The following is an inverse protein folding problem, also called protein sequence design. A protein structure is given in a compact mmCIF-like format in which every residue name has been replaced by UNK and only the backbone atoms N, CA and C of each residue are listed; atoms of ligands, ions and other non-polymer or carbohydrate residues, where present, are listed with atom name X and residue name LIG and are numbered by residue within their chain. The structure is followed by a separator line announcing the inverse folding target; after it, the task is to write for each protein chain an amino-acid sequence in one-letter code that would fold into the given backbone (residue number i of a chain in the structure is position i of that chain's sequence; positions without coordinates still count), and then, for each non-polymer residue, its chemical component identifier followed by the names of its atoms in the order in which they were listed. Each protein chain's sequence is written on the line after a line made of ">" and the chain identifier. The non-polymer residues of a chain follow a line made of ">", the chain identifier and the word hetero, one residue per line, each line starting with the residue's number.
data_IF_268829148393
#
_entry.id   IF_268829148393
#
_cell.length_a   1.000
_cell.length_b   1.000
_cell.length_c   1.000
_cell.angle_alpha   90.00
_cell.angle_beta   90.00
_cell.angle_gamma   90.00
#
_symmetry.space_group_name_H-M   'P 1'
#
loop_
_entity.id
_entity.type
_entity.pdbx_description
1 polymer ?
#
# COMPACT_ATOMS: atom_id res chain seq x y z
N UNK A 1 -22.57 -3.66 -5.47
CA UNK A 1 -20.96 -2.42 -5.10
C UNK A 1 -20.43 -2.77 -4.10
N UNK A 2 -21.40 -2.76 -2.28
CA UNK A 2 -20.68 -3.22 -1.39
C UNK A 2 -20.10 -4.48 -1.00
N UNK A 3 -20.80 -5.66 -1.09
CA UNK A 3 -20.11 -6.89 -1.42
C UNK A 3 -18.90 -7.00 -2.46
N UNK A 4 -19.24 -6.61 -3.35
CA UNK A 4 -17.96 -6.40 -3.85
C UNK A 4 -16.49 -6.14 -3.43
N UNK A 5 -17.06 -4.47 -2.84
CA UNK A 5 -15.73 -3.56 -2.82
C UNK A 5 -15.12 -4.78 -1.27
N UNK A 6 -16.15 -5.40 -0.14
CA UNK A 6 -16.17 -5.80 1.30
C UNK A 6 -14.67 -7.02 0.55
N UNK A 7 -15.53 -7.67 -0.38
CA UNK A 7 -14.71 -9.11 -0.37
C UNK A 7 -13.27 -8.49 -1.27
N UNK A 8 -13.06 -7.86 -1.74
CA UNK A 8 -11.60 -7.65 -2.34
C UNK A 8 -11.05 -7.16 -1.08
N UNK A 9 -11.93 -6.17 -0.37
CA UNK A 9 -10.71 -5.89 0.95
C UNK A 9 -10.24 -6.90 1.76
N UNK A 10 -11.35 -7.89 2.18
CA UNK A 10 -10.60 -9.65 2.45
C UNK A 10 -9.98 -10.52 1.85
N UNK A 11 -9.83 -10.41 0.43
CA UNK A 11 -8.64 -10.75 -0.66
C UNK A 11 -7.57 -10.11 -0.20
N UNK A 12 -7.27 -8.99 -0.07
CA UNK A 12 -6.13 -8.61 0.37
C UNK A 12 -5.22 -8.44 1.78
N UNK A 13 -6.38 -8.60 2.44
CA UNK A 13 -6.09 -8.86 4.13
C UNK A 13 -5.42 -10.20 4.32
N UNK A 14 -5.90 -11.14 3.46
CA UNK A 14 -5.43 -13.00 3.28
C UNK A 14 -4.01 -12.80 2.52
N UNK A 15 -3.60 -12.00 1.74
CA UNK A 15 -2.18 -12.52 1.35
C UNK A 15 -1.01 -11.88 1.99
N UNK A 16 -1.36 -11.12 3.13
CA UNK A 16 -0.77 -10.13 4.20
C UNK A 16 0.07 -11.06 4.51
N UNK A 17 -0.08 -12.65 5.00
CA UNK A 17 0.37 -12.76 5.81
C UNK A 17 1.25 -14.12 5.28
N UNK A 18 2.42 -13.81 5.26
CA UNK A 18 3.74 -15.33 4.68
C UNK A 18 4.77 -14.75 6.18
N UNK A 19 6.04 -15.70 6.73
CA UNK A 19 6.36 -15.57 7.93
C UNK A 19 7.78 -15.30 7.34
N UNK A 20 8.48 -14.47 7.62
CA UNK A 20 9.91 -14.04 7.69
C UNK A 20 10.23 -14.59 8.65
N UNK A 21 11.81 -15.42 8.18
CA UNK A 21 12.58 -16.46 9.16
C UNK A 21 13.75 -15.41 9.92
N UNK A 22 13.55 -15.89 11.60
CA UNK A 22 14.60 -15.04 12.20
C UNK A 22 15.97 -15.91 11.77
N UNK A 23 17.08 -14.70 11.48
CA UNK A 23 18.33 -15.36 11.97
C UNK A 23 18.95 -14.83 13.30
N UNK A 24 18.94 -15.72 13.86
CA UNK A 24 19.82 -15.99 15.28
C UNK A 24 21.54 -15.22 15.19
N UNK A 25 21.57 -13.98 15.65
CA UNK A 25 23.20 -13.63 16.15
C UNK A 25 23.30 -14.05 17.18
N UNK A 26 24.86 -14.92 17.38
CA UNK A 26 24.93 -15.57 18.38
C UNK A 26 26.31 -15.61 18.77
N UNK A 27 27.43 -14.87 19.08
CA UNK A 27 28.49 -14.90 19.47
C UNK A 27 28.98 -14.49 20.70
N UNK A 28 29.96 -15.18 21.31
CA UNK A 28 30.71 -14.78 22.37
C UNK A 28 30.54 -15.03 24.13
N UNK A 29 30.58 -16.33 24.03
CA UNK A 29 30.92 -16.63 25.54
C UNK A 29 32.00 -17.73 25.56
N UNK A 30 33.58 -17.63 25.66
CA UNK A 30 34.35 -18.32 25.59
C UNK A 30 35.59 -17.59 26.36
N UNK A 31 35.73 -17.70 27.67
CA UNK A 31 37.04 -17.34 28.52
C UNK A 31 36.71 -18.15 30.33
N UNK A 32 35.91 -19.20 30.02
CA UNK A 32 35.31 -19.78 31.57
C UNK A 32 35.92 -21.30 31.89
N UNK A 33 36.23 -21.86 30.89
CA UNK A 33 35.92 -23.45 31.03
C UNK A 33 37.39 -23.89 31.15
N UNK A 34 38.74 -23.27 30.89
CA UNK A 34 39.78 -23.35 30.91
C UNK A 34 40.47 -24.31 32.51
N UNK A 35 39.61 -23.82 33.36
CA UNK A 35 39.89 -23.13 34.64
C UNK A 35 39.37 -24.90 35.37
N UNK A 36 38.31 -25.18 35.13
CA UNK A 36 37.79 -26.88 35.68
C UNK A 36 38.86 -27.88 35.94
N UNK A 37 39.53 -28.10 34.72
CA UNK A 37 40.49 -29.48 33.94
C UNK A 37 41.62 -29.41 34.90
N UNK A 38 41.89 -28.41 35.14
CA UNK A 38 43.23 -28.18 36.07
C UNK A 38 42.89 -28.76 37.42
N UNK A 39 42.06 -28.40 38.29
CA UNK A 39 41.49 -29.19 39.41
C UNK A 39 41.37 -30.16 39.60
N UNK A 40 40.98 -30.98 38.81
CA UNK A 40 40.79 -32.30 38.97
C UNK A 40 42.28 -33.32 39.13
N UNK A 41 43.11 -32.75 38.16
CA UNK A 41 44.74 -34.27 38.45
C UNK A 41 45.10 -34.09 39.77
N UNK A 42 44.63 -32.58 40.24
CA UNK A 42 45.37 -32.58 41.45
C UNK A 42 44.95 -33.35 42.96
N UNK A 43 43.75 -34.48 42.90
CA UNK A 43 43.47 -35.19 43.65
C UNK A 43 43.68 -36.59 43.48
N UNK A 44 45.00 -36.88 44.01
CA UNK A 44 45.15 -37.75 44.01
C UNK A 44 45.87 -38.28 45.38
N UNK A 45 45.50 -39.35 46.19
CA UNK A 45 46.40 -40.06 47.01
C UNK A 45 46.09 -41.52 46.80
N UNK A 46 47.29 -42.75 46.57
CA UNK A 46 47.56 -43.81 46.98
C UNK A 46 46.25 -44.59 47.29
N UNK A 47 46.19 -45.61 46.64
CA UNK A 47 45.43 -47.43 46.27
C UNK A 47 44.20 -47.43 46.89
N UNK A 48 43.21 -47.67 45.36
CA UNK A 48 42.21 -47.92 45.70
C UNK A 48 41.65 -48.00 44.58
N UNK A 49 40.36 -49.03 43.96
CA UNK A 49 40.39 -49.00 42.45
C UNK A 49 39.25 -47.60 42.44
N UNK A 50 39.91 -47.15 40.92
CA UNK A 50 38.73 -45.81 40.57
C UNK A 50 37.71 -46.03 40.58
N UNK A 51 36.02 -45.45 41.51
CA UNK A 51 34.72 -45.55 41.07
C UNK A 51 34.42 -45.36 39.57
N UNK A 52 33.72 -46.57 39.23
CA UNK A 52 32.93 -46.65 37.56
C UNK A 52 32.56 -44.66 37.32
N UNK A 53 32.44 -44.03 38.02
CA UNK A 53 32.12 -43.02 37.79
C UNK A 53 33.23 -41.74 37.39
N UNK A 54 34.51 -41.90 37.91
CA UNK A 54 35.29 -41.10 37.89
C UNK A 54 36.26 -41.48 36.92
N UNK A 55 36.02 -42.71 35.93
CA UNK A 55 36.56 -43.21 35.17
C UNK A 55 35.49 -43.03 33.97
N UNK A 56 34.48 -42.95 33.85
CA UNK A 56 33.26 -42.05 33.06
C UNK A 56 33.57 -41.10 32.74
N UNK A 57 33.61 -39.61 33.98
CA UNK A 57 34.37 -38.58 33.92
C UNK A 57 35.35 -38.03 33.37
N UNK A 58 36.78 -39.11 33.41
CA UNK A 58 38.18 -39.28 32.48
C UNK A 58 37.79 -38.99 31.21
N UNK A 59 36.62 -40.31 30.69
CA UNK A 59 37.02 -40.79 29.63
C UNK A 59 36.20 -39.60 28.78
N UNK A 60 35.01 -39.00 28.70
CA UNK A 60 34.15 -38.12 28.56
C UNK A 60 35.17 -36.38 28.72
N UNK A 61 35.78 -36.28 29.41
CA UNK A 61 36.20 -35.26 29.57
C UNK A 61 37.84 -35.70 28.25
N UNK A 62 38.31 -36.45 28.04
CA UNK A 62 39.03 -36.25 26.59
C UNK A 62 38.22 -36.83 25.13
N UNK A 63 37.33 -37.26 25.40
CA UNK A 63 36.54 -37.39 24.20
C UNK A 63 36.07 -35.54 24.08
N UNK A 64 35.66 -35.20 25.13
CA UNK A 64 35.30 -33.55 24.89
C UNK A 64 36.65 -32.72 23.90
N UNK A 65 37.66 -32.98 24.57
CA UNK A 65 38.96 -32.69 23.92
C UNK A 65 39.44 -32.48 22.96
N UNK A 66 39.19 -33.87 22.64
CA UNK A 66 39.43 -34.75 21.33
C UNK A 66 38.19 -33.66 20.40
N UNK A 67 37.39 -33.72 20.62
CA UNK A 67 35.46 -33.14 19.70
C UNK A 67 36.50 -31.62 19.84
N UNK A 68 36.91 -30.99 20.73
CA UNK A 68 37.36 -29.54 20.71
C UNK A 68 38.34 -29.29 19.83
N UNK A 69 39.02 -30.13 19.53
CA UNK A 69 40.57 -30.14 18.92
C UNK A 69 40.24 -30.91 17.37
N UNK A 70 39.10 -31.32 17.29
CA UNK A 70 38.42 -31.58 15.56
C UNK A 70 37.88 -30.55 15.08
N UNK A 71 37.01 -29.56 15.95
CA UNK A 71 36.53 -28.48 15.66
C UNK A 71 37.11 -27.62 15.66
N UNK A 72 37.99 -27.23 16.12
CA UNK A 72 39.07 -26.24 15.93
C UNK A 72 39.88 -26.51 14.62
N UNK A 73 40.23 -27.75 13.98
CA UNK A 73 41.05 -28.19 12.71
C UNK A 73 39.73 -27.96 11.73
N UNK A 74 38.64 -28.45 11.89
CA UNK A 74 37.58 -28.29 10.97
C UNK A 74 37.22 -26.76 10.24
N UNK A 75 37.28 -25.65 11.86
CA UNK A 75 37.14 -24.48 11.81
C UNK A 75 37.82 -23.39 11.09
N UNK A 76 39.43 -24.10 11.37
CA UNK A 76 40.66 -23.81 10.51
C UNK A 76 40.56 -24.24 8.93
N UNK A 77 40.34 -25.58 8.51
CA UNK A 77 39.99 -25.78 7.20
C UNK A 77 38.81 -25.01 6.63
N UNK A 78 37.83 -24.45 7.64
CA UNK A 78 36.52 -23.64 6.43
C UNK A 78 36.87 -22.04 6.21
N UNK A 79 37.99 -21.85 7.42
CA UNK A 79 39.07 -20.33 7.27
C UNK A 79 39.59 -20.31 5.70
N UNK A 80 40.52 -21.72 5.75
CA UNK A 80 41.35 -21.64 4.54
C UNK A 80 40.72 -22.23 3.72
N UNK A 81 39.63 -22.60 3.55
CA UNK A 81 39.08 -22.67 2.32
C UNK A 81 38.59 -21.53 2.24
N UNK A 82 37.31 -20.74 3.15
CA UNK A 82 36.65 -19.42 2.58
C UNK A 82 38.03 -18.12 1.97
N UNK A 83 39.33 -18.31 2.81
CA UNK A 83 40.56 -17.64 1.92
C UNK A 83 41.10 -18.30 0.50
N UNK A 84 40.79 -19.25 0.56
CA UNK A 84 41.47 -19.61 -0.92
C UNK A 84 40.35 -19.57 -1.97
N UNK A 85 39.00 -19.60 -1.41
CA UNK A 85 37.96 -19.41 -2.68
C UNK A 85 37.30 -18.04 -2.73
N UNK A 86 37.49 -17.48 -1.71
CA UNK A 86 37.07 -15.85 -1.84
C UNK A 86 38.70 -15.18 -1.90
N UNK A 87 39.19 -14.88 -2.60
CA UNK A 87 40.06 -13.88 -3.04
C UNK A 87 40.12 -12.48 -2.65
N UNK A 88 41.01 -12.10 -1.77
CA UNK A 88 40.38 -10.49 -1.50
C UNK A 88 39.71 -9.59 -2.54
N UNK A 89 40.01 -9.62 -4.08
CA UNK A 89 39.53 -9.22 -4.76
C UNK A 89 38.24 -9.10 -4.74
N UNK A 90 37.64 -10.39 -4.59
CA UNK A 90 36.19 -10.55 -4.40
C UNK A 90 35.55 -10.20 -3.14
N UNK A 91 35.74 -10.11 -2.33
CA UNK A 91 35.62 -9.23 -1.11
C UNK A 91 35.30 -7.70 -1.03
N UNK A 92 36.39 -7.22 -1.47
CA UNK A 92 36.59 -6.00 -2.06
C UNK A 92 35.37 -5.48 -3.03
N UNK A 93 34.96 -6.34 -3.50
CA UNK A 93 34.32 -5.91 -5.48
C UNK A 93 32.85 -6.41 -4.36
N UNK A 94 32.53 -7.03 -3.53
CA UNK A 94 31.43 -7.16 -2.51
C UNK A 94 31.07 -6.07 -1.86
N UNK A 95 32.36 -5.21 -1.12
CA UNK A 95 31.84 -4.30 -0.63
C UNK A 95 31.64 -3.49 -1.41
N UNK A 96 32.53 -3.01 -2.29
CA UNK A 96 32.01 -1.98 -3.27
C UNK A 96 30.74 -1.86 -3.49
N UNK A 97 30.14 -3.05 -4.42
CA UNK A 97 28.70 -3.46 -4.65
C UNK A 97 27.83 -2.85 -3.37
N UNK A 98 27.79 -3.18 -2.39
CA UNK A 98 27.06 -2.77 -0.89
C UNK A 98 27.15 -1.87 -0.93
N UNK A 99 28.22 -0.80 -1.21
CA UNK A 99 28.58 0.43 -1.05
C UNK A 99 27.67 1.24 -1.93
N UNK A 100 27.58 0.94 -3.47
CA UNK A 100 26.68 1.36 -4.45
C UNK A 100 25.34 0.90 -3.96
N UNK A 101 25.12 -0.27 -3.53
CA UNK A 101 23.29 -0.51 -3.47
C UNK A 101 22.57 0.46 -3.04
N UNK A 102 23.87 0.67 -1.37
CA UNK A 102 22.99 1.41 -0.69
C UNK A 102 22.91 3.51 -0.76
N UNK A 103 24.19 3.14 -1.75
CA UNK A 103 23.81 4.68 -2.12
C UNK A 103 22.57 4.56 -3.11
N UNK A 104 22.58 4.21 -3.85
CA UNK A 104 21.37 3.79 -4.94
C UNK A 104 19.99 3.55 -4.44
N UNK A 105 19.64 2.50 -3.33
CA UNK A 105 18.51 3.19 -2.54
C UNK A 105 18.67 4.41 -1.84
N UNK A 106 19.71 5.02 -1.16
CA UNK A 106 19.19 6.15 -0.98
C UNK A 106 18.71 7.62 -1.84
N UNK A 107 19.43 7.35 -3.20
CA UNK A 107 18.85 8.14 -4.34
C UNK A 107 17.80 8.10 -4.77
N UNK A 108 17.02 6.37 -4.88
CA UNK A 108 15.71 6.03 -4.83
C UNK A 108 14.83 6.55 -3.55
N UNK A 109 15.14 6.49 -2.39
CA UNK A 109 14.49 6.81 -1.71
C UNK A 109 14.27 8.58 -1.52
N UNK A 110 15.39 9.38 -1.98
CA UNK A 110 15.01 10.41 -2.24
C UNK A 110 14.19 11.16 -3.46
N UNK A 111 14.79 10.40 -4.55
CA UNK A 111 13.87 10.58 -5.14
C UNK A 111 12.24 10.35 -5.59
N UNK A 112 12.04 9.44 -5.06
CA UNK A 112 10.64 9.13 -4.42
C UNK A 112 9.73 10.59 -3.63
N UNK A 113 10.34 11.13 -2.24
CA UNK A 113 10.32 12.19 -2.20
C UNK A 113 9.91 13.14 -2.64
N UNK A 114 11.06 13.09 -3.42
CA UNK A 114 10.78 14.80 -4.58
C UNK A 114 9.58 14.72 -5.51
N UNK A 115 9.20 13.30 -6.05
CA UNK A 115 7.95 13.29 -6.82
C UNK A 115 6.68 13.46 -5.94
N UNK A 116 6.71 12.71 -4.94
CA UNK A 116 5.62 13.36 -3.89
C UNK A 116 5.45 14.43 -3.96
N UNK A 117 6.70 15.34 -3.43
CA UNK A 117 6.45 16.63 -3.16
C UNK A 117 5.79 17.37 -4.72
N UNK A 118 6.78 16.99 -5.56
CA UNK A 118 6.45 17.80 -6.80
C UNK A 118 4.95 17.58 -7.55
N UNK A 119 4.24 16.27 -7.63
CA UNK A 119 3.19 16.06 -7.48
C UNK A 119 1.71 16.71 -6.73
N UNK A 120 2.06 16.64 -5.38
CA UNK A 120 1.60 17.37 -4.59
C UNK A 120 1.54 19.42 -5.17
N UNK A 121 2.76 19.46 -5.58
CA UNK A 121 2.60 21.20 -5.30
C UNK A 121 1.83 20.89 -7.24
N UNK A 122 1.76 20.48 -8.46
CA UNK A 122 1.22 20.41 -9.14
C UNK A 122 -0.84 20.14 -8.98
N UNK A 123 -0.95 19.66 -8.17
CA UNK A 123 -2.33 19.29 -7.16
C UNK A 123 -3.05 20.52 -6.99
N UNK A 124 -1.67 20.70 -6.36
CA UNK A 124 -2.33 22.11 -5.31
C UNK A 124 -2.45 23.25 -6.52
N UNK A 125 -1.35 23.47 -7.11
CA UNK A 125 -1.48 24.60 -8.53
C UNK A 125 -3.18 24.41 -9.27
N UNK A 126 -3.15 23.04 -9.42
CA UNK A 126 -4.56 23.07 -10.46
C UNK A 126 -5.94 23.59 -9.31
N UNK A 127 -5.95 23.91 -8.59
CA UNK A 127 -6.35 24.07 -7.19
C UNK A 127 -6.84 23.10 -5.96
N UNK A 128 -7.24 23.49 -5.20
CA UNK A 128 -7.88 22.26 -4.03
C UNK A 128 -9.23 22.36 -3.96
N UNK A 129 -10.14 22.95 -4.70
CA UNK A 129 -11.53 22.43 -5.05
C UNK A 129 -11.69 22.77 -6.62
N UNK A 130 -11.98 22.09 -7.13
CA UNK A 130 -12.03 21.46 -8.42
C UNK A 130 -13.90 21.66 -9.02
N UNK A 131 -14.36 22.08 -9.92
CA UNK A 131 -15.84 21.97 -10.85
C UNK A 131 -15.94 21.54 -12.10
N UNK A 132 -16.05 20.01 -12.02
CA UNK A 132 -16.29 19.43 -13.42
C UNK A 132 -18.04 19.89 -13.62
N UNK A 133 -17.94 20.02 -15.11
CA UNK A 133 -19.74 19.86 -15.59
C UNK A 133 -19.79 18.77 -16.27
N UNK A 134 -20.96 17.85 -16.31
CA UNK A 134 -20.80 16.63 -17.03
C UNK A 134 -22.12 16.52 -17.76
N UNK A 135 -22.39 16.72 -18.97
CA UNK A 135 -24.02 16.72 -19.86
C UNK A 135 -23.95 14.93 -19.78
N UNK A 136 -25.08 14.34 -19.71
CA UNK A 136 -25.05 13.09 -20.34
C UNK A 136 -26.22 13.07 -21.37
N UNK A 137 -26.15 11.65 -22.55
CA UNK A 137 -27.05 11.90 -23.50
C UNK A 137 -28.08 11.81 -23.13
N UNK A 138 -28.87 12.00 -24.53
CA UNK A 138 -29.97 12.09 -24.44
C UNK A 138 -30.62 10.45 -24.40
N UNK A 139 -31.56 10.20 -23.35
CA UNK A 139 -32.17 9.17 -23.35
C UNK A 139 -33.04 8.29 -24.60
N UNK A 140 -33.51 7.38 -24.61
CA UNK A 140 -34.25 6.87 -25.76
C UNK A 140 -35.81 7.99 -25.63
N UNK A 141 -36.22 7.89 -24.56
CA UNK A 141 -37.34 8.64 -24.61
C UNK A 141 -37.40 9.95 -24.68
N UNK A 142 -36.58 11.15 -24.80
CA UNK A 142 -35.98 12.18 -25.33
C UNK A 142 -36.05 12.15 -26.73
N UNK A 143 -35.27 11.33 -27.01
CA UNK A 143 -35.18 11.19 -28.63
C UNK A 143 -36.55 10.42 -29.13
N UNK A 144 -37.03 9.97 -28.74
CA UNK A 144 -38.61 9.28 -29.28
C UNK A 144 -39.50 10.75 -29.19
N UNK A 145 -39.17 11.74 -28.19
CA UNK A 145 -40.34 12.87 -28.07
C UNK A 145 -39.23 14.03 -28.87
N UNK A 146 -38.39 14.04 -30.06
CA UNK A 146 -37.66 15.10 -30.18
C UNK A 146 -37.19 16.08 -29.66
N UNK A 147 -36.84 15.85 -28.25
CA UNK A 147 -35.74 16.50 -27.81
C UNK A 147 -34.50 16.77 -28.08
N UNK A 148 -34.07 18.25 -28.31
CA UNK A 148 -32.61 18.25 -28.88
C UNK A 148 -31.94 18.95 -27.57
N UNK A 149 -30.40 18.77 -27.93
CA UNK A 149 -29.62 19.65 -26.81
C UNK A 149 -29.42 21.22 -26.87
N UNK A 150 -29.72 21.72 -26.10
CA UNK A 150 -29.63 23.34 -25.46
C UNK A 150 -28.09 23.27 -24.95
N UNK A 151 -27.41 22.43 -25.13
CA UNK A 151 -26.03 22.96 -24.47
C UNK A 151 -25.14 22.80 -26.17
N UNK A 152 -24.49 23.85 -26.28
CA UNK A 152 -23.11 24.13 -27.05
C UNK A 152 -21.57 23.82 -26.26
N UNK A 153 -21.05 23.10 -26.94
CA UNK A 153 -19.74 22.89 -26.49
C UNK A 153 -18.95 23.34 -27.42
N UNK A 154 -17.66 24.07 -27.28
CA UNK A 154 -16.51 24.71 -27.91
C UNK A 154 -15.27 23.63 -27.87
N UNK A 155 -15.53 23.08 -29.14
CA UNK A 155 -14.41 22.22 -29.44
C UNK A 155 -12.91 23.30 -29.23
N UNK A 156 -12.50 23.55 -29.07
CA UNK A 156 -11.57 24.41 -28.76
C UNK A 156 -11.07 24.92 -27.16
N UNK A 157 -12.22 24.62 -26.27
CA UNK A 157 -12.06 24.49 -25.12
C UNK A 157 -12.93 24.22 -23.93
N UNK A 158 -11.77 22.92 -23.37
CA UNK A 158 -12.65 21.75 -22.43
C UNK A 158 -13.07 22.30 -21.03
N UNK A 159 -13.60 23.44 -20.81
CA UNK A 159 -13.37 23.87 -19.64
C UNK A 159 -15.19 25.70 -19.31
N UNK A 160 -15.25 25.81 -21.04
CA UNK A 160 -16.15 26.17 -20.77
C UNK A 160 -17.64 25.45 -21.77
N UNK A 161 -18.61 26.13 -21.29
CA UNK A 161 -20.38 25.87 -21.66
C UNK A 161 -20.91 26.88 -21.77
N UNK A 162 -22.15 26.91 -23.22
CA UNK A 162 -22.51 27.58 -23.49
C UNK A 162 -24.56 26.94 -23.13
N UNK A 163 -25.44 27.75 -22.83
CA UNK A 163 -26.61 27.27 -22.56
C UNK A 163 -27.18 28.14 -23.61
N UNK A 164 -28.16 27.41 -24.36
CA UNK A 164 -29.20 28.57 -25.37
C UNK A 164 -30.51 28.38 -25.01
N UNK A 165 -30.74 29.36 -24.29
CA UNK A 165 -32.02 29.41 -23.92
C UNK A 165 -33.63 29.64 -24.96
N UNK A 166 -34.62 29.94 -24.93
CA UNK A 166 -35.65 29.59 -25.74
C UNK A 166 -35.75 31.02 -26.64
N UNK A 167 -35.30 31.79 -25.77
CA UNK A 167 -35.44 33.54 -26.25
C UNK A 167 -34.03 33.18 -27.60
N UNK A 168 -33.02 32.58 -27.78
CA UNK A 168 -32.28 32.64 -28.61
C UNK A 168 -31.11 33.36 -27.87
N UNK A 169 -31.22 33.66 -26.30
CA UNK A 169 -29.64 33.91 -25.21
C UNK A 169 -28.90 33.16 -25.27
N UNK A 170 -27.88 33.34 -25.35
CA UNK A 170 -26.23 32.69 -25.06
C UNK A 170 -25.97 32.79 -23.43
N UNK A 171 -26.23 31.83 -22.38
CA UNK A 171 -25.33 31.70 -20.93
C UNK A 171 -23.99 30.86 -21.08
N UNK A 172 -23.08 31.61 -21.06
CA UNK A 172 -21.54 31.31 -20.86
C UNK A 172 -21.32 30.71 -19.26
N UNK A 173 -21.27 29.50 -18.75
CA UNK A 173 -20.49 28.85 -17.98
C UNK A 173 -19.01 28.40 -17.97
N UNK A 174 -17.93 28.41 -17.04
CA UNK A 174 -16.82 28.50 -16.96
C UNK A 174 -16.82 27.20 -15.62
N UNK A 175 -16.55 26.24 -15.78
CA UNK A 175 -15.20 24.81 -14.77
C UNK A 175 -14.06 24.58 -14.86
N UNK A 176 -13.81 23.78 -14.00
CA UNK A 176 -12.23 23.57 -14.87
C UNK A 176 -12.21 22.68 -15.63
N UNK A 177 -13.34 21.34 -15.72
CA UNK A 177 -13.41 21.10 -17.13
C UNK A 177 -15.14 20.57 -17.56
N UNK A 178 -15.26 20.36 -18.77
CA UNK A 178 -16.28 20.09 -19.22
C UNK A 178 -16.25 18.37 -20.12
N UNK A 179 -17.27 17.38 -19.76
CA UNK A 179 -17.75 16.57 -20.45
C UNK A 179 -18.96 16.60 -21.29
N UNK A 180 -18.69 16.37 -22.67
CA UNK A 180 -19.79 16.05 -23.46
C UNK A 180 -20.32 14.78 -23.19
N UNK A 181 -21.55 14.95 -23.85
CA UNK A 181 -22.76 13.37 -23.85
C UNK A 181 -21.27 12.16 -24.46
N UNK A 182 -20.52 12.08 -25.33
CA UNK A 182 -19.59 11.59 -25.52
C UNK A 182 -18.34 11.25 -25.06
N UNK A 183 -18.39 11.43 -23.66
CA UNK A 183 -17.29 11.48 -22.80
C UNK A 183 -17.60 10.18 -22.02
N UNK A 184 -17.00 9.28 -21.62
CA UNK A 184 -16.91 8.25 -20.75
C UNK A 184 -16.59 8.25 -19.52
N UNK A 185 -16.79 6.88 -18.79
CA UNK A 185 -16.18 7.03 -17.56
C UNK A 185 -14.35 6.64 -17.26
N UNK A 186 -14.08 6.47 -18.33
CA UNK A 186 -12.41 6.64 -18.16
C UNK A 186 -11.95 8.07 -18.19
N UNK A 187 -12.59 8.54 -19.16
CA UNK A 187 -12.56 10.48 -19.13
C UNK A 187 -12.41 10.61 -18.43
N UNK A 188 -13.66 10.71 -17.51
CA UNK A 188 -14.11 11.31 -16.25
C UNK A 188 -12.68 11.28 -14.97
N UNK A 189 -12.89 9.88 -15.07
CA UNK A 189 -11.97 9.23 -14.02
C UNK A 189 -10.40 9.49 -14.24
N UNK A 190 -10.05 9.89 -15.47
CA UNK A 190 -8.65 10.39 -15.69
C UNK A 190 -8.67 11.91 -14.92
N UNK A 191 -9.40 12.40 -14.98
CA UNK A 191 -9.15 13.77 -14.05
C UNK A 191 -9.58 14.05 -12.75
N UNK A 192 -10.22 13.01 -12.20
CA UNK A 192 -10.16 12.63 -11.05
C UNK A 192 -9.10 11.70 -9.78
N UNK A 193 -8.08 11.04 -10.94
CA UNK A 193 -7.44 9.89 -11.22
C UNK A 193 -5.91 10.73 -9.92
N UNK A 194 -5.60 12.10 -10.59
CA UNK A 194 -4.61 12.31 -9.58
C UNK A 194 -4.71 13.00 -8.02
N UNK A 195 -5.71 13.12 -8.08
CA UNK A 195 -6.35 13.60 -6.73
C UNK A 195 -7.17 12.26 -5.98
N UNK A 196 -6.74 11.33 -6.31
CA UNK A 196 -7.56 10.31 -5.87
C UNK A 196 -6.53 9.72 -5.33
N UNK A 197 -5.14 9.51 -6.28
CA UNK A 197 -3.81 9.14 -6.08
C UNK A 197 -3.20 9.82 -4.56
N UNK A 198 -3.34 10.90 -4.28
CA UNK A 198 -2.81 11.81 -2.75
C UNK A 198 -3.37 11.12 -1.73
N UNK A 199 -4.36 10.35 -1.88
CA UNK A 199 -4.60 9.75 -0.97
C UNK A 199 -3.43 9.02 -0.08
N UNK A 200 -2.82 8.16 -0.86
CA UNK A 200 -1.80 7.53 -0.41
C UNK A 200 -0.98 8.38 -0.15
N UNK A 201 -0.21 9.43 0.02
CA UNK A 201 0.37 10.46 0.70
C UNK A 201 -0.24 11.06 1.11
N UNK A 202 -1.41 10.97 2.18
CA UNK A 202 -1.84 11.60 3.63
C UNK A 202 -2.47 12.42 2.96
N UNK A 203 -3.07 13.21 2.52
CA UNK A 203 -4.01 13.66 1.59
C UNK A 203 -5.91 13.24 2.09
N UNK A 204 -6.70 14.44 2.48
CA UNK A 204 -7.74 14.11 2.60
C UNK A 204 -8.22 14.41 0.68
N UNK A 205 -9.53 13.58 0.86
CA UNK A 205 -9.74 14.34 -0.79
C UNK A 205 -11.62 13.73 -0.46
N UNK A 206 -12.25 14.64 -1.32
CA UNK A 206 -13.57 14.82 -1.40
C UNK A 206 -14.39 14.58 -2.64
N UNK A 207 -14.93 13.75 -2.92
CA UNK A 207 -15.65 13.97 -4.24
C UNK A 207 -17.11 13.40 -4.30
N UNK A 208 -17.88 14.71 -4.50
CA UNK A 208 -19.24 14.69 -4.71
C UNK A 208 -19.92 15.06 -6.52
N UNK A 209 -20.96 14.07 -6.21
CA UNK A 209 -21.79 14.62 -7.29
C UNK A 209 -23.12 15.48 -7.04
N UNK A 210 -23.43 16.85 -7.72
CA UNK A 210 -24.73 17.17 -7.69
C UNK A 210 -25.14 17.56 -9.23
N UNK A 211 -27.12 17.42 -8.41
CA UNK A 211 -27.69 17.73 -9.86
C UNK A 211 -28.84 17.31 -9.43
N UNK A 212 -30.00 17.58 -10.34
CA UNK A 212 -31.18 16.97 -10.31
C UNK A 212 -31.28 15.62 -9.85
N UNK A 213 -32.36 15.01 -9.74
CA UNK A 213 -32.67 13.68 -10.14
C UNK A 213 -32.77 13.43 -11.69
N UNK A 214 -32.33 11.93 -12.04
CA UNK A 214 -32.24 12.08 -13.45
C UNK A 214 -31.20 12.20 -14.49
N UNK A 215 -30.04 13.20 -13.61
CA UNK A 215 -28.75 13.78 -14.87
C UNK A 215 -27.49 12.90 -14.57
N UNK A 216 -27.63 11.70 -13.87
CA UNK A 216 -26.65 11.31 -13.75
C UNK A 216 -25.42 11.18 -12.64
N UNK A 217 -26.11 11.39 -11.98
CA UNK A 217 -25.10 11.34 -10.83
C UNK A 217 -24.68 9.98 -9.97
N UNK A 218 -25.77 9.10 -10.17
CA UNK A 218 -25.23 7.64 -9.14
C UNK A 218 -24.50 6.82 -10.81
N UNK A 219 -24.96 7.19 -12.40
CA UNK A 219 -24.04 6.71 -13.64
C UNK A 219 -22.76 7.10 -13.19
N UNK A 220 -22.34 8.52 -12.69
CA UNK A 220 -20.91 8.92 -12.72
C UNK A 220 -19.88 7.96 -11.36
N UNK A 221 -21.00 8.45 -10.01
CA UNK A 221 -20.11 7.69 -9.33
C UNK A 221 -20.39 6.09 -8.70
N UNK A 222 -20.98 5.63 -9.55
CA UNK A 222 -21.07 3.85 -9.10
C UNK A 222 -20.94 3.18 -11.17
N UNK A 223 -21.66 4.14 -11.45
CA UNK A 223 -21.43 3.21 -13.25
C UNK A 223 -22.39 2.44 -13.17
N UNK A 224 -22.58 1.68 -14.19
CA UNK A 224 -23.27 0.46 -14.61
C UNK A 224 -21.82 -0.81 -14.44
N UNK A 225 -22.67 -2.09 -14.40
CA UNK A 225 -21.11 -3.01 -14.42
C UNK A 225 -20.62 -3.45 -15.15
N UNK A 226 -21.10 -2.72 -16.83
CA UNK A 226 -20.27 -2.59 -17.65
C UNK A 226 -19.18 -1.68 -17.80
N UNK A 227 -19.75 -0.38 -17.47
CA UNK A 227 -18.92 0.72 -17.53
C UNK A 227 -18.61 1.35 -15.58
N UNK A 228 -17.93 0.99 -15.17
CA UNK A 228 -17.79 1.11 -13.42
C UNK A 228 -17.52 2.67 -14.03
N UNK A 229 -17.97 3.55 -12.57
CA UNK A 229 -17.72 4.55 -12.26
C UNK A 229 -16.71 4.93 -11.66
N UNK A 230 -16.55 6.50 -10.88
CA UNK A 230 -15.16 6.98 -10.09
C UNK A 230 -15.34 5.83 -8.85
N UNK A 231 -16.13 5.59 -8.29
CA UNK A 231 -15.67 5.04 -7.03
C UNK A 231 -15.27 3.40 -7.15
N UNK A 232 -15.25 2.63 -8.45
CA UNK A 232 -14.77 1.43 -8.30
C UNK A 232 -13.09 1.75 -8.83
N UNK A 233 -13.05 2.43 -10.01
CA UNK A 233 -12.06 3.00 -10.56
C UNK A 233 -10.89 3.78 -9.99
N UNK A 234 -11.48 4.16 -8.17
CA UNK A 234 -10.81 4.61 -7.58
C UNK A 234 -10.21 3.78 -6.26
N UNK A 235 -10.81 2.77 -6.08
CA UNK A 235 -10.66 1.17 -5.40
C UNK A 235 -9.47 0.74 -5.89
N UNK A 236 -9.73 0.71 -7.01
CA UNK A 236 -9.12 0.03 -8.40
C UNK A 236 -7.54 0.40 -7.81
N UNK A 237 -7.44 1.43 -8.64
CA UNK A 237 -6.49 2.74 -8.24
C UNK A 237 -5.48 2.94 -6.84
N UNK A 238 -5.86 2.66 -6.12
CA UNK A 238 -5.73 3.00 -4.73
C UNK A 238 -4.95 1.01 -4.51
N UNK A 239 -5.77 0.11 -4.67
CA UNK A 239 -4.99 -0.80 -4.99
C UNK A 239 -4.14 -1.51 -5.68
N UNK A 240 -3.95 -0.71 -6.77
CA UNK A 240 -3.04 -1.02 -7.86
C UNK A 240 -1.63 -0.53 -7.33
N UNK A 241 -1.52 0.60 -6.75
CA UNK A 241 -0.85 1.86 -6.12
C UNK A 241 -0.26 1.25 -5.12
N UNK A 242 -0.89 0.96 -3.78
CA UNK A 242 -0.35 0.34 -3.14
C UNK A 242 0.32 -1.32 -3.00
N UNK A 243 -0.14 -2.43 -3.77
CA UNK A 243 0.71 -2.96 -4.22
C UNK A 243 2.01 -2.81 -4.90
N UNK A 244 2.22 -2.29 -5.82
CA UNK A 244 3.19 -1.73 -6.65
C UNK A 244 4.36 -0.65 -5.57
N UNK A 245 3.72 0.09 -4.52
CA UNK A 245 4.85 0.48 -3.56
C UNK A 245 4.85 -0.40 -2.22
N UNK A 246 4.53 -1.98 -2.44
CA UNK A 246 4.44 -3.09 -0.98
C UNK A 246 5.54 -3.36 -0.59
N UNK A 247 7.08 -3.33 -1.33
CA UNK A 247 8.38 -3.55 -0.83
C UNK A 247 8.86 -1.97 -0.39
N UNK A 248 8.19 -0.78 -0.26
CA UNK A 248 8.87 0.09 0.46
C UNK A 248 7.87 0.33 1.41
N UNK A 249 6.26 0.84 1.28
CA UNK A 249 5.10 1.09 2.25
C UNK A 249 4.22 -0.11 2.68
N UNK A 250 3.47 0.24 3.38
CA UNK A 250 2.67 -0.89 3.78
C UNK A 250 1.58 0.11 4.19
N UNK A 251 0.24 -0.35 3.53
CA UNK A 251 -0.95 0.68 3.49
C UNK A 251 -1.89 -0.30 4.40
N UNK A 252 -3.16 0.58 5.12
CA UNK A 252 -4.28 -0.33 5.79
C UNK A 252 -5.45 0.44 5.01
N UNK A 253 -6.34 -0.22 4.38
CA UNK A 253 -7.50 0.31 3.90
C UNK A 253 -8.18 -0.22 4.43
N UNK A 254 -9.30 1.24 4.83
CA UNK A 254 -10.48 0.90 5.51
C UNK A 254 -11.92 1.60 4.96
N UNK A 255 -13.13 0.98 5.00
CA UNK A 255 -13.99 1.02 4.09
C UNK A 255 -14.83 1.47 4.92
N UNK A 256 -16.02 2.72 4.92
CA UNK A 256 -17.09 2.38 5.39
C UNK A 256 -18.32 3.18 4.63
N UNK A 257 -19.41 2.74 4.61
CA UNK A 257 -20.40 3.42 3.81
C UNK A 257 -21.55 3.80 4.65
N UNK A 258 -21.85 4.75 4.16
CA UNK A 258 -23.46 5.61 5.34
C UNK A 258 -24.22 6.03 4.10
N UNK A 259 -25.77 6.46 4.35
CA UNK A 259 -26.50 6.95 4.20
C UNK A 259 -26.93 8.10 5.01
N UNK A 260 -27.31 9.30 4.13
CA UNK A 260 -27.80 10.55 5.13
C UNK A 260 -29.41 11.29 4.89
N UNK A 261 -30.46 10.58 5.05
CA UNK A 261 -31.73 10.69 4.91
C UNK A 261 -32.55 11.65 5.85
N UNK A 262 -32.95 12.77 5.53
CA UNK A 262 -33.65 13.45 6.57
C UNK A 262 -33.15 13.48 7.73
N UNK A 263 -31.73 14.68 8.14
CA UNK A 263 -31.04 14.07 8.94
C UNK A 263 -30.56 13.14 9.66
N UNK A 264 -31.04 11.88 9.16
CA UNK A 264 -30.70 10.53 10.06
C UNK A 264 -29.22 9.58 9.23
N UNK A 265 -28.40 9.37 10.12
CA UNK A 265 -27.91 8.82 9.47
C UNK A 265 -27.96 6.81 9.83
N UNK A 266 -27.58 6.32 8.39
CA UNK A 266 -27.70 4.91 8.20
C UNK A 266 -26.40 4.53 7.83
N UNK A 267 -26.19 3.37 8.18
CA UNK A 267 -24.93 2.69 8.25
C UNK A 267 -25.05 1.34 6.80
N UNK A 268 -24.25 1.92 5.95
CA UNK A 268 -25.26 0.76 4.56
C UNK A 268 -24.41 -0.24 4.70
N UNK A 269 -23.03 -0.89 5.89
CA UNK A 269 -22.45 -2.62 6.06
C UNK A 269 -23.32 -2.99 6.56
N UNK A 270 -24.30 -2.61 7.80
CA UNK A 270 -25.14 -3.40 8.75
C UNK A 270 -25.99 -3.82 8.27
N UNK A 271 -26.90 -4.93 8.67
CA UNK A 271 -27.79 -5.50 8.37
C UNK A 271 -28.91 -4.64 9.27
N UNK A 272 -29.71 -3.95 8.72
CA UNK A 272 -31.16 -3.17 9.29
C UNK A 272 -31.90 -3.19 10.85
N UNK A 273 -31.41 -4.94 11.31
CA UNK A 273 -31.92 -5.27 13.18
C UNK A 273 -31.08 -5.12 13.66
N UNK A 274 -29.72 -4.36 13.42
CA UNK A 274 -28.70 -4.26 14.45
C UNK A 274 -27.53 -2.89 14.25
N UNK A 275 -28.76 -1.56 14.14
CA UNK A 275 -28.03 -0.64 14.09
C UNK A 275 -28.19 0.54 15.44
N UNK A 276 -27.11 0.63 15.80
CA UNK A 276 -27.53 1.45 17.49
C UNK A 276 -27.26 3.16 16.72
N UNK A 277 -27.53 4.12 17.63
CA UNK A 277 -27.74 6.02 16.93
C UNK A 277 -25.76 5.71 17.15
N UNK A 278 -25.36 6.46 15.99
CA UNK A 278 -24.07 6.49 15.62
C UNK A 278 -24.04 8.04 15.83
N UNK A 279 -22.77 9.02 16.35
CA UNK A 279 -22.50 10.25 16.47
C UNK A 279 -21.22 9.72 15.64
N UNK A 280 -21.35 10.93 14.13
CA UNK A 280 -19.83 11.32 13.33
C UNK A 280 -19.05 11.36 14.19
N UNK A 281 -17.78 10.38 14.19
CA UNK A 281 -16.30 10.84 14.64
C UNK A 281 -15.67 10.80 13.33
N UNK A 282 -15.23 12.12 12.80
CA UNK A 282 -14.25 12.47 11.88
C UNK A 282 -13.12 11.75 11.86
N UNK A 283 -13.13 10.82 11.21
CA UNK A 283 -11.78 10.27 10.58
C UNK A 283 -11.72 9.19 9.67
N UNK A 284 -12.02 9.42 7.99
CA UNK A 284 -12.13 9.48 7.44
C UNK A 284 -11.56 9.94 5.92
N UNK A 285 -10.68 9.06 5.52
CA UNK A 285 -9.68 9.11 4.27
C UNK A 285 -10.79 8.38 3.24
N UNK A 286 -10.75 9.26 2.17
CA UNK A 286 -11.64 9.22 1.40
C UNK A 286 -13.38 9.38 1.47
N UNK A 287 -13.76 10.49 1.46
CA UNK A 287 -15.02 10.18 1.35
C UNK A 287 -16.19 10.61 -0.16
N UNK A 288 -16.45 9.27 -0.32
CA UNK A 288 -17.44 9.66 -1.15
C UNK A 288 -18.72 9.57 -0.92
N UNK A 289 -19.35 10.82 -1.20
CA UNK A 289 -20.77 11.06 -0.82
C UNK A 289 -21.86 11.24 -2.43
N UNK A 290 -22.54 9.89 -2.20
CA UNK A 290 -23.52 10.56 -3.04
C UNK A 290 -25.00 11.26 -2.64
#
# INVERSE_FOLDING_TARGET
>A
MIEEICDRIKTVQISDSSPFLSSTTGETINSEEESVSNRIRQVSPSQGPTPPILQKIINLSDKIQNLKKEHSNLSNQVKTAKDSFLGPNILDTLQKLGNEYELLKKKYLQELSERKRLYNEVIELKGNIRVFCRCRPLNQVEITNGSNYVVEFDSSQDNELQIISSDSSKKQFKFDHVFGPEDNQEAVFAQTKPIVASVLDGYNVCIFAYGQTGTGKTFTMEGSPENRGVNYRTLDELFRVSQERSGIMRYGLFVSMMEVYNEKIRDLLIDSSNQPPKKLVSSFIATVLI
#
